data_IF_257695146608
#
_entry.id   IF_257695146608
#
_cell.length_a   1.000
_cell.length_b   1.000
_cell.length_c   1.000
_cell.angle_alpha   90.00
_cell.angle_beta   90.00
_cell.angle_gamma   90.00
#
_symmetry.space_group_name_H-M   'P 1'
#
loop_
_entity.id
_entity.type
_entity.pdbx_description
1 polymer ?
#
# COMPACT_ATOMS: atom_id res chain seq x y z
N UNK A 1 14.03 -1.74 -5.35
CA UNK A 1 13.26 -1.20 -6.59
C UNK A 1 12.02 -0.70 -5.65
N UNK A 2 10.92 -0.89 -5.26
CA UNK A 2 9.85 -0.91 -4.55
C UNK A 2 9.83 0.34 -3.46
N UNK A 3 11.24 0.26 -2.72
CA UNK A 3 11.12 1.32 -1.55
C UNK A 3 11.66 2.59 -2.50
N UNK A 4 12.43 3.15 -3.37
CA UNK A 4 12.32 4.43 -3.34
C UNK A 4 11.63 4.88 -4.83
N UNK A 5 10.79 4.09 -4.93
CA UNK A 5 9.27 4.35 -5.76
C UNK A 5 8.52 5.01 -4.41
N UNK A 6 8.40 4.17 -3.36
CA UNK A 6 7.82 4.42 -2.22
C UNK A 6 7.99 6.09 -1.72
N UNK A 7 9.13 6.06 -1.29
CA UNK A 7 10.12 7.65 -1.37
C UNK A 7 9.39 8.84 -1.65
N UNK A 8 9.42 8.52 -3.24
CA UNK A 8 9.21 9.35 -4.21
C UNK A 8 7.14 9.69 -4.06
N UNK A 9 6.65 8.80 -3.92
CA UNK A 9 5.45 8.95 -3.67
C UNK A 9 5.19 9.59 -2.24
N UNK A 10 5.79 9.19 -1.76
CA UNK A 10 5.36 10.42 -0.48
C UNK A 10 5.48 12.05 -0.48
N UNK A 11 6.74 12.20 -1.47
CA UNK A 11 7.11 13.72 -2.23
C UNK A 11 6.01 14.12 -3.07
N UNK A 12 5.41 13.19 -3.41
CA UNK A 12 4.31 13.87 -4.40
C UNK A 12 3.20 13.86 -3.53
N UNK A 13 2.88 13.76 -2.30
CA UNK A 13 1.69 14.00 -1.13
C UNK A 13 0.82 13.13 -1.12
N UNK A 14 1.12 11.63 -2.00
CA UNK A 14 0.27 10.37 -1.59
C UNK A 14 0.37 10.25 0.34
N UNK A 15 -0.50 9.41 0.32
CA UNK A 15 -1.16 9.43 2.13
C UNK A 15 -1.40 7.61 1.88
N UNK A 16 -1.27 7.19 3.14
CA UNK A 16 -1.50 5.79 3.16
C UNK A 16 -3.21 5.33 2.45
N UNK A 17 -4.26 6.39 3.25
CA UNK A 17 -5.29 5.74 2.46
C UNK A 17 -5.71 6.42 1.25
N UNK A 18 -4.79 6.34 0.48
CA UNK A 18 -4.75 6.79 -0.78
C UNK A 18 -4.33 5.47 -1.82
N UNK A 19 -3.37 4.62 -0.71
CA UNK A 19 -3.84 3.17 -1.73
C UNK A 19 -5.08 2.77 -1.94
N UNK A 20 -5.42 2.64 -0.86
CA UNK A 20 -6.62 1.80 -1.47
C UNK A 20 -7.61 2.27 -2.31
N UNK A 21 -8.18 3.53 -2.36
CA UNK A 21 -8.85 4.67 -3.55
C UNK A 21 -7.43 4.62 -4.99
N UNK A 22 -6.90 3.97 -4.97
CA UNK A 22 -5.89 3.35 -6.34
C UNK A 22 -5.64 2.54 -7.11
N UNK A 23 -6.15 1.08 -5.98
CA UNK A 23 -6.41 -0.29 -6.03
C UNK A 23 -7.88 -0.59 -6.76
N UNK A 24 -8.67 0.40 -6.11
CA UNK A 24 -10.27 0.26 -6.78
C UNK A 24 -9.87 0.86 -8.14
N UNK A 25 -9.33 1.94 -8.18
CA UNK A 25 -9.55 2.75 -9.50
C UNK A 25 -8.66 1.45 -10.90
N UNK A 26 -7.68 1.11 -10.17
CA UNK A 26 -7.26 -0.02 -11.26
C UNK A 26 -7.75 -1.09 -11.65
N UNK A 27 -8.48 -1.34 -10.74
CA UNK A 27 -9.73 -2.56 -10.16
C UNK A 27 -10.97 -2.28 -11.72
N UNK A 28 -11.29 -1.28 -11.12
CA UNK A 28 -12.18 -0.96 -12.19
C UNK A 28 -11.99 -0.51 -13.62
N UNK A 29 -10.68 0.09 -13.46
CA UNK A 29 -10.50 0.35 -14.82
C UNK A 29 -10.06 -1.51 -16.13
N UNK A 30 -9.46 -2.03 -15.07
CA UNK A 30 -8.96 -3.15 -15.99
C UNK A 30 -10.13 -4.32 -15.97
N UNK A 31 -11.96 -3.84 -15.29
CA UNK A 31 -12.54 -4.59 -15.41
C UNK A 31 -13.10 -3.77 -16.88
N UNK A 32 -13.13 -2.46 -16.83
CA UNK A 32 -14.01 -1.75 -18.07
C UNK A 32 -12.84 -1.72 -19.32
N UNK A 33 -11.78 -2.25 -19.60
CA UNK A 33 -10.90 -2.29 -20.42
C UNK A 33 -11.12 -3.54 -21.37
N UNK A 34 -11.29 -4.85 -20.50
CA UNK A 34 -10.89 -6.12 -20.52
C UNK A 34 -12.94 -6.29 -20.86
N UNK A 35 -13.36 -5.80 -20.62
CA UNK A 35 -14.93 -6.23 -20.39
C UNK A 35 -15.51 -8.07 -20.21
N UNK A 36 -15.74 -8.38 -21.25
CA UNK A 36 -16.34 -9.95 -21.64
C UNK A 36 -15.32 -11.04 -20.62
N UNK A 37 -13.96 -10.16 -20.77
CA UNK A 37 -12.68 -10.99 -20.52
C UNK A 37 -12.27 -10.72 -19.14
N UNK A 38 -12.77 -9.77 -18.45
CA UNK A 38 -12.69 -9.59 -17.14
C UNK A 38 -13.64 -10.64 -16.25
N UNK A 39 -13.05 -11.27 -15.32
CA UNK A 39 -13.64 -12.66 -14.89
C UNK A 39 -13.18 -12.46 -12.75
N UNK A 40 -13.85 -12.95 -12.34
CA UNK A 40 -13.31 -13.07 -10.92
C UNK A 40 -12.47 -13.60 -10.36
N UNK A 41 -11.73 -14.90 -11.30
CA UNK A 41 -10.83 -15.23 -11.11
C UNK A 41 -9.31 -13.80 -11.35
N UNK A 42 -9.55 -13.16 -12.52
CA UNK A 42 -8.58 -12.29 -12.74
C UNK A 42 -8.99 -10.63 -11.84
N UNK A 43 -10.15 -10.69 -11.22
CA UNK A 43 -9.82 -9.80 -10.14
C UNK A 43 -9.19 -10.16 -8.88
N UNK A 44 -9.17 -11.77 -8.44
CA UNK A 44 -8.25 -11.99 -7.33
C UNK A 44 -7.32 -12.06 -7.61
N UNK A 45 -6.82 -12.45 -8.63
CA UNK A 45 -5.28 -12.08 -8.90
C UNK A 45 -4.91 -10.72 -8.96
N UNK A 46 -5.37 -9.73 -9.38
CA UNK A 46 -5.12 -8.25 -10.04
C UNK A 46 -5.14 -8.01 -8.01
N UNK A 47 -6.04 -8.21 -7.66
CA UNK A 47 -6.34 -7.59 -6.16
C UNK A 47 -5.01 -8.19 -5.44
N UNK A 48 -4.85 -9.68 -5.46
CA UNK A 48 -3.86 -9.63 -4.56
C UNK A 48 -2.32 -9.01 -4.80
N UNK A 49 -2.43 -9.12 -6.08
CA UNK A 49 -1.00 -8.67 -6.92
C UNK A 49 -1.01 -6.70 -6.42
N UNK A 50 -1.74 -6.47 -6.66
CA UNK A 50 -2.06 -4.62 -6.30
C UNK A 50 -1.63 -4.69 -4.80
N UNK A 51 -2.18 -5.92 -4.17
CA UNK A 51 -2.10 -5.59 -2.34
C UNK A 51 -0.81 -5.43 -1.99
N UNK A 52 -0.16 -6.51 -2.85
CA UNK A 52 1.13 -6.87 -2.13
C UNK A 52 2.40 -5.91 -2.87
N UNK A 53 1.91 -5.35 -3.84
CA UNK A 53 2.74 -4.09 -4.30
C UNK A 53 2.58 -2.55 -2.92
N UNK A 54 1.30 -2.56 -2.86
CA UNK A 54 0.70 -1.28 -2.10
C UNK A 54 1.01 -1.54 -0.97
N UNK A 55 1.32 -3.09 -0.14
CA UNK A 55 1.68 -3.43 1.20
C UNK A 55 2.83 -3.01 1.04
N UNK A 56 3.99 -3.24 0.25
CA UNK A 56 5.40 -3.17 0.27
C UNK A 56 5.85 -1.54 -0.06
N UNK A 57 5.11 -0.97 -0.45
CA UNK A 57 5.17 0.68 -0.64
C UNK A 57 4.89 1.36 0.69
N UNK A 58 3.86 1.00 1.22
CA UNK A 58 3.18 1.28 2.46
C UNK A 58 4.22 1.10 3.42
N UNK A 59 4.77 0.05 3.69
CA UNK A 59 5.74 -0.30 5.07
C UNK A 59 7.16 0.41 4.71
N UNK A 60 7.56 0.61 3.35
CA UNK A 60 9.15 1.08 3.09
C UNK A 60 8.31 2.99 3.41
N UNK A 61 7.43 3.32 2.84
CA UNK A 61 6.71 4.89 3.16
C UNK A 61 6.57 5.74 4.45
N UNK A 62 5.79 4.38 5.27
CA UNK A 62 5.12 4.67 6.95
C UNK A 62 5.82 3.67 7.49
N UNK A 63 7.25 3.52 7.95
CA UNK A 63 7.18 2.50 8.67
C UNK A 63 7.09 2.76 10.29
N UNK A 64 6.41 1.87 10.67
CA UNK A 64 5.63 2.09 12.01
C UNK A 64 7.24 2.18 12.73
N UNK A 65 7.12 3.30 13.29
CA UNK A 65 8.24 4.20 13.82
C UNK A 65 7.64 2.52 15.72
N UNK A 66 8.54 2.02 16.51
CA UNK A 66 8.53 1.51 16.95
C UNK A 66 8.28 2.79 18.33
N UNK A 67 7.06 2.81 18.48
CA UNK A 67 6.69 3.81 19.84
C UNK A 67 6.60 3.05 21.09
N UNK A 68 7.46 2.55 21.95
CA UNK A 68 8.24 2.29 23.29
C UNK A 68 9.48 1.43 23.48
N UNK A 69 10.18 2.59 23.13
CA UNK A 69 11.95 2.24 23.64
C UNK A 69 11.95 3.25 24.49
N UNK A 70 11.11 4.24 24.88
CA UNK A 70 11.27 4.85 26.70
C UNK A 70 10.64 4.83 27.27
N UNK A 71 9.75 3.56 27.84
CA UNK A 71 9.03 3.30 28.97
C UNK A 71 9.99 2.77 29.89
N UNK A 72 10.93 2.53 29.84
CA UNK A 72 11.69 1.87 30.33
C UNK A 72 12.83 2.68 31.26
N UNK A 73 12.88 3.92 31.07
CA UNK A 73 13.93 4.39 31.71
C UNK A 73 13.15 5.52 33.19
N UNK A 74 12.17 5.35 33.84
CA UNK A 74 11.29 6.42 34.38
C UNK A 74 11.16 5.78 35.43
N UNK A 75 11.55 4.32 36.29
CA UNK A 75 11.18 3.66 37.26
C UNK A 75 12.05 2.98 37.95
N UNK A 76 12.84 3.51 38.41
CA UNK A 76 13.70 3.18 39.91
C UNK A 76 14.70 4.68 40.31
N UNK A 77 13.73 5.41 41.46
CA UNK A 77 14.19 6.00 42.51
C UNK A 77 13.28 5.75 43.64
#
# INVERSE_FOLDING_TARGET
MTRDLAIRHVGYGVKDGDYAKAGDAVLATLAEVLKEEWSPELEAAWRSAYDRIATAMVEAAYPKTLAAGQAAMHGQR
#
